data_IF_823201623852
#
_entry.id   IF_823201623852
#
_cell.length_a   1.000
_cell.length_b   1.000
_cell.length_c   1.000
_cell.angle_alpha   90.00
_cell.angle_beta   90.00
_cell.angle_gamma   90.00
#
_symmetry.space_group_name_H-M   'P 1'
#
loop_
_entity.id
_entity.type
_entity.pdbx_description
1 polymer ?
#
# COMPACT_ATOMS: atom_id res chain seq x y z
N UNK A 1 32.43 -9.43 30.80
CA UNK A 1 32.82 -8.57 30.04
C UNK A 1 32.46 -7.21 29.98
N UNK A 2 33.09 -6.38 30.66
CA UNK A 2 32.80 -5.04 30.67
C UNK A 2 33.08 -4.29 30.05
N UNK A 3 32.52 -3.46 28.94
CA UNK A 3 32.76 -2.69 27.68
C UNK A 3 31.56 -1.96 27.76
N UNK A 4 31.73 -0.44 28.92
CA UNK A 4 30.36 0.36 29.09
C UNK A 4 30.55 1.05 27.68
N UNK A 5 31.28 1.68 26.65
CA UNK A 5 31.28 1.98 25.48
C UNK A 5 30.62 0.89 24.51
N UNK A 6 30.04 -0.21 24.79
CA UNK A 6 29.03 -1.04 23.43
C UNK A 6 27.97 -1.25 24.31
N UNK A 7 27.53 -0.82 25.51
CA UNK A 7 26.19 -0.68 26.21
C UNK A 7 25.77 0.81 25.98
N UNK A 8 26.86 1.79 25.66
CA UNK A 8 25.87 3.52 25.55
C UNK A 8 25.66 3.20 24.21
N UNK A 9 26.90 2.76 23.01
CA UNK A 9 26.11 2.92 21.70
C UNK A 9 25.17 1.76 21.45
N UNK A 10 25.00 0.71 22.34
CA UNK A 10 23.68 0.05 21.55
C UNK A 10 22.54 0.72 22.18
N UNK A 11 22.65 0.81 23.38
CA UNK A 11 21.24 1.74 24.61
C UNK A 11 20.88 2.92 22.93
N UNK A 12 21.70 3.90 22.82
CA UNK A 12 21.67 4.66 21.80
C UNK A 12 21.16 4.77 20.74
N UNK A 13 22.26 3.76 19.98
CA UNK A 13 21.54 3.27 18.67
C UNK A 13 19.81 2.61 18.60
N UNK A 14 19.55 1.96 19.57
CA UNK A 14 18.14 1.54 19.61
C UNK A 14 16.95 2.56 19.93
N UNK A 15 17.68 3.79 20.53
CA UNK A 15 16.83 4.57 20.83
C UNK A 15 16.43 5.55 20.07
N UNK A 16 17.69 5.69 19.17
CA UNK A 16 17.43 6.91 17.92
C UNK A 16 16.49 6.11 17.13
N UNK A 17 16.73 4.74 16.89
CA UNK A 17 15.79 3.65 15.61
C UNK A 17 14.58 4.28 16.39
N UNK A 18 14.06 4.61 17.17
CA UNK A 18 12.46 4.35 17.68
C UNK A 18 12.02 6.02 17.95
N UNK A 19 12.78 7.11 18.55
CA UNK A 19 12.47 8.18 18.96
C UNK A 19 13.20 9.03 18.00
N UNK A 20 13.78 8.94 16.53
CA UNK A 20 14.46 9.01 15.72
C UNK A 20 15.58 10.13 15.79
N UNK A 21 15.99 10.29 17.13
CA UNK A 21 17.17 11.25 17.31
C UNK A 21 18.04 10.54 18.51
N UNK A 22 19.19 10.47 18.52
CA UNK A 22 19.88 10.20 19.38
C UNK A 22 19.84 10.71 20.54
N UNK A 23 20.01 10.20 21.85
CA UNK A 23 20.84 11.27 23.53
C UNK A 23 22.19 11.68 22.55
N UNK A 24 23.14 11.12 21.94
CA UNK A 24 24.18 11.52 21.23
C UNK A 24 23.83 11.30 19.84
N UNK A 25 24.57 12.80 19.36
CA UNK A 25 24.60 12.72 18.20
C UNK A 25 25.47 13.23 17.48
N UNK A 26 26.44 12.86 16.41
CA UNK A 26 26.05 11.70 15.59
C UNK A 26 26.17 10.13 16.15
N UNK A 27 25.43 9.48 16.08
CA UNK A 27 26.00 8.09 16.25
C UNK A 27 27.29 7.13 16.20
N UNK A 28 27.11 7.67 14.94
CA UNK A 28 28.40 7.07 14.36
C UNK A 28 29.96 7.46 14.69
N UNK A 29 29.71 8.68 15.62
CA UNK A 29 31.48 9.38 16.06
C UNK A 29 31.32 9.33 17.58
N UNK A 30 30.79 8.54 18.24
CA UNK A 30 30.91 8.73 19.53
C UNK A 30 32.48 8.48 20.26
N UNK A 31 32.98 9.01 21.20
CA UNK A 31 33.71 9.44 21.43
C UNK A 31 34.15 9.59 23.57
N UNK A 32 35.11 8.89 23.69
CA UNK A 32 34.77 9.16 25.38
C UNK A 32 34.62 10.26 25.89
N UNK A 33 35.12 11.76 24.79
CA UNK A 33 35.21 12.87 25.34
C UNK A 33 33.23 13.18 25.01
N UNK A 34 32.77 12.35 24.23
CA UNK A 34 30.94 12.96 23.70
C UNK A 34 30.43 12.87 25.22
N UNK A 35 29.53 14.31 25.29
CA UNK A 35 28.22 13.94 26.54
C UNK A 35 27.12 14.25 25.58
N UNK A 36 26.56 12.94 26.80
CA UNK A 36 24.87 13.15 26.21
C UNK A 36 24.28 14.38 26.61
N UNK A 37 23.15 14.42 25.61
CA UNK A 37 22.34 15.40 25.88
C UNK A 37 21.01 15.47 27.18
N UNK A 38 20.99 14.16 27.72
CA UNK A 38 20.63 13.94 28.50
C UNK A 38 21.03 13.13 29.49
N UNK A 39 22.65 13.14 30.42
CA UNK A 39 23.09 11.94 31.01
C UNK A 39 22.03 11.29 32.16
N UNK A 40 21.50 11.85 32.79
CA UNK A 40 20.52 10.46 33.34
C UNK A 40 19.43 9.94 32.46
N UNK A 41 19.03 10.04 31.71
CA UNK A 41 18.55 9.17 30.67
C UNK A 41 19.44 7.77 29.92
N UNK A 42 20.27 8.67 29.65
CA UNK A 42 21.66 7.68 28.71
C UNK A 42 21.78 6.90 30.00
N UNK A 43 22.47 7.13 31.29
CA UNK A 43 22.51 6.09 32.55
C UNK A 43 21.43 5.40 32.75
N UNK A 44 20.04 5.96 32.72
CA UNK A 44 18.77 4.62 32.71
C UNK A 44 18.81 3.96 31.73
N UNK A 45 19.11 4.03 30.78
CA UNK A 45 18.90 3.15 29.29
C UNK A 45 19.95 1.81 29.26
N UNK A 46 21.40 2.80 29.89
CA UNK A 46 22.18 2.11 29.87
C UNK A 46 22.03 0.74 31.13
N UNK A 47 21.69 1.15 32.41
CA UNK A 47 20.82 0.06 33.15
C UNK A 47 19.98 -0.74 32.72
N UNK A 48 19.40 -0.17 32.20
CA UNK A 48 18.41 -0.82 31.32
C UNK A 48 18.66 -2.61 30.88
N UNK A 49 19.58 -1.09 29.20
CA UNK A 49 20.39 -2.82 28.58
C UNK A 49 21.05 -3.78 29.53
N UNK A 50 21.48 -3.44 30.51
CA UNK A 50 22.68 -4.29 31.55
C UNK A 50 21.79 -5.54 32.12
N UNK A 51 20.73 -4.71 32.29
CA UNK A 51 19.76 -5.58 33.52
C UNK A 51 18.48 -6.62 32.59
N UNK A 52 18.25 -5.89 31.62
CA UNK A 52 17.84 -6.89 30.30
C UNK A 52 18.85 -7.84 29.39
N UNK A 53 20.02 -8.36 30.54
CA UNK A 53 21.14 -9.24 29.56
C UNK A 53 21.47 -8.92 28.02
N UNK A 54 21.03 -7.46 27.49
CA UNK A 54 20.90 -7.29 26.04
C UNK A 54 20.35 -8.07 24.97
N UNK A 55 18.91 -8.21 26.04
CA UNK A 55 17.90 -8.89 24.84
C UNK A 55 17.37 -7.55 24.30
N UNK A 56 17.52 -7.02 22.82
CA UNK A 56 16.77 -5.78 21.72
C UNK A 56 15.42 -6.06 22.35
N UNK A 57 14.84 -6.90 21.76
CA UNK A 57 13.48 -6.89 21.83
C UNK A 57 12.68 -6.77 23.20
N UNK A 58 13.15 -7.44 24.48
CA UNK A 58 12.54 -6.50 25.89
C UNK A 58 12.70 -4.81 26.29
N UNK A 59 14.47 -4.60 26.09
CA UNK A 59 14.50 -3.34 25.69
C UNK A 59 13.91 -2.63 24.87
N UNK A 60 13.82 -2.98 23.19
CA UNK A 60 12.68 -2.00 22.90
C UNK A 60 10.93 -2.04 23.37
N UNK A 61 10.91 -3.04 23.51
CA UNK A 61 9.06 -3.07 24.56
C UNK A 61 9.54 -2.04 25.58
N UNK A 62 10.34 -1.91 26.22
CA UNK A 62 10.47 -1.14 27.17
C UNK A 62 10.37 0.65 27.28
N UNK A 63 11.23 1.33 25.62
CA UNK A 63 11.11 2.38 24.96
C UNK A 63 9.67 2.30 24.42
N UNK A 64 8.81 0.85 23.94
CA UNK A 64 8.04 1.48 23.04
C UNK A 64 6.39 1.57 23.87
N UNK A 65 6.84 1.28 25.19
CA UNK A 65 5.59 0.91 26.23
C UNK A 65 6.02 2.27 27.22
N UNK A 66 6.98 3.26 26.78
CA UNK A 66 7.33 4.40 28.09
C UNK A 66 5.74 5.27 27.74
N UNK A 67 5.77 6.20 28.61
CA UNK A 67 5.10 7.41 28.00
C UNK A 67 5.48 7.98 27.06
N UNK A 68 7.09 8.67 27.17
CA UNK A 68 7.58 9.23 26.50
C UNK A 68 7.60 8.91 24.49
N UNK A 69 7.35 7.80 24.26
CA UNK A 69 7.69 7.39 22.81
C UNK A 69 5.69 7.10 22.79
N UNK A 70 5.05 7.38 23.93
CA UNK A 70 3.38 7.43 23.07
C UNK A 70 2.75 8.43 23.29
N UNK A 71 3.66 9.96 23.46
CA UNK A 71 3.35 10.92 23.71
C UNK A 71 3.25 10.99 22.03
N UNK A 72 2.19 12.52 21.58
CA UNK A 72 2.65 12.79 19.99
C UNK A 72 3.65 13.42 19.64
N UNK A 73 4.39 12.47 18.30
CA UNK A 73 5.06 13.23 17.89
C UNK A 73 5.58 14.68 17.61
N UNK A 74 7.02 14.97 17.84
CA UNK A 74 7.02 16.23 17.37
C UNK A 74 6.64 16.76 16.37
N UNK A 75 5.95 18.09 16.08
CA UNK A 75 5.28 18.18 14.14
C UNK A 75 7.46 19.29 13.94
N UNK A 76 7.63 19.73 15.09
CA UNK A 76 8.58 20.46 14.91
C UNK A 76 9.51 20.54 14.19
N UNK A 77 10.87 20.52 13.08
CA UNK A 77 12.15 19.69 12.65
C UNK A 77 13.03 19.76 13.97
N UNK A 78 14.14 18.92 14.11
CA UNK A 78 14.98 18.57 14.84
C UNK A 78 15.89 19.69 14.07
N UNK A 79 16.28 20.84 15.63
CA UNK A 79 16.92 21.54 15.52
C UNK A 79 18.31 21.08 15.32
N UNK A 80 19.48 21.90 14.10
CA UNK A 80 20.76 21.77 14.08
C UNK A 80 21.56 22.15 15.17
N UNK A 81 22.50 21.44 15.42
CA UNK A 81 23.67 21.61 16.89
C UNK A 81 22.62 21.62 17.93
N UNK A 82 21.58 21.35 18.25
CA UNK A 82 21.01 21.69 19.50
C UNK A 82 20.38 20.82 20.29
N UNK A 83 20.38 20.52 21.60
CA UNK A 83 19.94 18.93 22.06
C UNK A 83 18.58 18.98 21.63
N UNK A 84 17.52 18.04 21.69
CA UNK A 84 16.70 17.60 20.94
C UNK A 84 15.82 17.40 22.80
N UNK A 85 14.71 18.40 22.96
CA UNK A 85 14.15 18.10 24.43
C UNK A 85 13.27 17.07 24.87
N UNK A 86 13.05 15.65 23.64
CA UNK A 86 12.04 14.49 23.72
C UNK A 86 10.68 14.95 24.46
N UNK A 87 10.01 15.93 23.76
CA UNK A 87 8.32 15.85 23.88
C UNK A 87 7.57 14.81 23.49
N UNK A 88 8.28 13.90 22.39
CA UNK A 88 7.97 12.89 22.14
C UNK A 88 8.94 11.81 21.12
N UNK A 89 8.47 10.94 20.27
CA UNK A 89 9.15 11.06 19.30
C UNK A 89 9.30 12.11 17.96
N UNK A 90 10.15 11.94 17.36
CA UNK A 90 10.73 12.79 16.03
C UNK A 90 9.80 12.23 14.88
N UNK A 91 8.82 13.34 14.18
CA UNK A 91 8.36 13.37 13.24
C UNK A 91 9.74 12.59 12.21
N UNK A 92 9.02 11.19 11.63
CA UNK A 92 9.82 10.74 10.56
C UNK A 92 9.29 10.17 9.10
N UNK A 93 9.96 10.31 7.87
CA UNK A 93 9.25 9.61 6.66
C UNK A 93 8.90 8.42 7.24
N UNK A 94 8.05 8.22 6.31
CA UNK A 94 7.90 6.38 5.99
C UNK A 94 8.66 6.32 5.25
N UNK A 95 9.23 5.08 5.27
CA UNK A 95 10.16 3.99 3.72
C UNK A 95 9.18 3.85 2.95
N UNK A 96 9.73 3.69 1.29
CA UNK A 96 9.25 3.55 0.37
C UNK A 96 8.29 1.86 0.22
N UNK A 97 8.77 1.40 1.05
CA UNK A 97 7.95 -0.21 1.46
C UNK A 97 6.62 0.11 2.19
N UNK A 98 7.09 1.26 3.20
CA UNK A 98 5.93 1.18 4.60
C UNK A 98 5.03 2.25 3.71
N UNK A 99 5.34 2.84 2.85
CA UNK A 99 4.11 3.85 1.97
C UNK A 99 3.35 3.07 0.85
N UNK A 100 4.10 1.76 0.49
CA UNK A 100 3.41 1.37 -0.56
C UNK A 100 2.32 0.45 0.26
N UNK A 101 2.90 -0.46 1.43
CA UNK A 101 2.34 -1.33 2.47
C UNK A 101 1.01 -0.82 2.56
N UNK A 102 1.33 0.17 3.08
CA UNK A 102 0.14 1.24 3.63
C UNK A 102 -1.07 1.66 2.30
N UNK A 103 -0.55 1.67 1.24
CA UNK A 103 -1.53 1.69 0.08
C UNK A 103 -2.20 0.77 -0.53
N UNK A 104 -1.62 -0.72 -0.63
CA UNK A 104 -1.88 -2.00 -0.83
C UNK A 104 -2.68 -1.91 0.01
N UNK A 105 -2.76 -2.17 1.84
CA UNK A 105 -3.92 -2.67 2.53
C UNK A 105 -4.85 -1.59 2.82
N UNK A 106 -4.57 -0.36 2.32
CA UNK A 106 -6.32 0.36 1.92
C UNK A 106 -7.04 -0.06 0.89
N UNK A 107 -6.41 -0.94 -0.47
CA UNK A 107 -7.07 -0.86 -1.63
C UNK A 107 -7.41 -2.33 -1.17
N UNK A 108 -6.59 -3.24 -0.47
CA UNK A 108 -6.59 -4.65 -0.64
C UNK A 108 -6.64 -5.03 1.19
N UNK A 109 -7.49 -5.17 1.68
CA UNK A 109 -7.65 -5.58 3.23
C UNK A 109 -7.01 -7.17 3.76
N UNK A 110 -6.34 -8.01 2.42
CA UNK A 110 -5.91 -9.26 2.80
C UNK A 110 -4.85 -9.29 1.69
N UNK A 111 -3.85 -8.28 1.35
CA UNK A 111 -2.50 -8.52 0.49
C UNK A 111 -1.57 -9.39 0.79
N UNK A 112 -1.55 -10.34 1.66
CA UNK A 112 -0.61 -10.96 1.69
C UNK A 112 -1.06 -12.69 1.05
N UNK A 113 -2.48 -12.69 0.97
CA UNK A 113 -3.26 -13.51 0.51
C UNK A 113 -3.62 -13.41 -1.00
N UNK A 114 -3.45 -14.39 -1.59
CA UNK A 114 -3.82 -14.73 -2.99
C UNK A 114 -5.35 -14.04 -3.14
N UNK A 115 -5.64 -13.70 -4.23
CA UNK A 115 -6.60 -13.04 -5.06
C UNK A 115 -7.33 -14.24 -5.99
N UNK A 116 -7.89 -15.19 -5.31
CA UNK A 116 -8.11 -16.46 -5.88
C UNK A 116 -9.33 -15.63 -7.07
N UNK A 117 -10.15 -14.57 -7.04
CA UNK A 117 -10.80 -14.48 -7.76
C UNK A 117 -10.00 -13.51 -9.16
N UNK A 118 -9.17 -12.68 -8.58
CA UNK A 118 -8.17 -12.46 -9.70
C UNK A 118 -7.97 -13.65 -10.62
N UNK A 119 -7.22 -14.60 -9.44
CA UNK A 119 -6.66 -15.66 -10.53
C UNK A 119 -7.13 -16.51 -10.95
N UNK A 120 -8.65 -16.63 -10.50
CA UNK A 120 -9.86 -17.43 -11.24
C UNK A 120 -10.02 -16.71 -13.01
N UNK A 121 -10.20 -15.13 -12.76
CA UNK A 121 -10.52 -14.50 -13.60
C UNK A 121 -9.12 -14.60 -14.60
N UNK A 122 -8.11 -14.76 -14.44
CA UNK A 122 -6.88 -14.55 -15.09
C UNK A 122 -6.43 -15.75 -15.72
N UNK A 123 -6.95 -17.00 -15.29
CA UNK A 123 -6.81 -18.32 -15.68
C UNK A 123 -8.34 -18.45 -16.92
N UNK A 124 -9.05 -18.17 -16.70
CA UNK A 124 -10.52 -18.26 -17.35
C UNK A 124 -9.86 -17.19 -19.12
N UNK A 125 -9.17 -16.03 -18.63
CA UNK A 125 -9.05 -15.18 -19.75
C UNK A 125 -7.93 -16.23 -20.57
N UNK A 126 -6.72 -16.83 -19.45
CA UNK A 126 -6.20 -17.34 -20.95
C UNK A 126 -6.31 -18.44 -21.15
N UNK A 127 -7.40 -19.12 -20.75
CA UNK A 127 -7.71 -20.39 -21.25
C UNK A 127 -8.94 -20.21 -22.38
N UNK A 128 -9.44 -19.06 -22.39
CA UNK A 128 -10.16 -18.48 -24.09
C UNK A 128 -9.18 -18.35 -24.51
N UNK A 129 -8.14 -17.33 -24.54
CA UNK A 129 -7.10 -17.02 -25.48
C UNK A 129 -6.45 -18.47 -25.95
N UNK A 130 -6.60 -19.40 -25.20
CA UNK A 130 -5.72 -20.68 -25.73
C UNK A 130 -6.71 -21.33 -26.80
N UNK A 131 -7.80 -21.61 -26.49
CA UNK A 131 -9.70 -21.91 -27.60
C UNK A 131 -9.95 -21.26 -28.27
N UNK A 132 -9.40 -19.82 -28.15
CA UNK A 132 -9.32 -19.20 -29.59
C UNK A 132 -8.58 -18.89 -30.47
N UNK A 133 -6.79 -19.40 -30.05
CA UNK A 133 -5.66 -20.17 -31.01
C UNK A 133 -6.07 -21.08 -31.41
N UNK A 134 -6.76 -21.90 -30.89
CA UNK A 134 -6.83 -23.27 -31.41
C UNK A 134 -7.75 -23.55 -32.47
N UNK A 135 -8.87 -22.74 -32.27
CA UNK A 135 -10.01 -22.54 -33.43
C UNK A 135 -9.28 -21.83 -34.76
N UNK A 136 -8.29 -20.79 -34.26
CA UNK A 136 -7.57 -19.94 -35.44
C UNK A 136 -6.19 -20.58 -36.27
N UNK A 137 -6.21 -22.13 -35.24
CA UNK A 137 -4.97 -22.76 -36.27
C UNK A 137 -5.60 -24.29 -36.66
N UNK A 138 -6.60 -24.42 -36.21
CA UNK A 138 -7.68 -26.14 -36.24
C UNK A 138 -8.38 -25.85 -37.32
N UNK A 139 -9.38 -24.72 -37.45
CA UNK A 139 -10.21 -24.43 -38.66
C UNK A 139 -9.77 -24.17 -40.00
N UNK A 140 -10.70 -24.74 -40.84
CA UNK A 140 -10.25 -24.38 -42.21
C UNK A 140 -10.46 -22.91 -42.90
N UNK A 141 -9.60 -22.52 -43.75
CA UNK A 141 -9.43 -21.16 -44.47
C UNK A 141 -11.21 -20.62 -44.30
N UNK A 142 -12.24 -21.80 -45.78
CA UNK A 142 -13.56 -21.42 -45.79
C UNK A 142 -14.15 -21.20 -44.52
N UNK A 143 -14.06 -21.68 -43.53
CA UNK A 143 -14.94 -22.17 -42.50
C UNK A 143 -14.47 -20.65 -41.42
N UNK A 144 -13.54 -20.01 -41.33
CA UNK A 144 -13.22 -18.54 -41.18
C UNK A 144 -13.91 -17.45 -41.57
N UNK A 145 -13.77 -17.72 -42.89
CA UNK A 145 -14.23 -16.99 -43.66
C UNK A 145 -16.21 -17.11 -43.61
N UNK A 146 -16.46 -17.95 -43.49
CA UNK A 146 -18.00 -18.33 -42.80
C UNK A 146 -18.35 -17.48 -41.94
N UNK A 147 -17.42 -18.02 -40.73
CA UNK A 147 -17.83 -17.40 -39.60
C UNK A 147 -17.91 -15.92 -39.20
N UNK A 148 -16.74 -15.30 -40.02
CA UNK A 148 -16.28 -14.24 -40.36
C UNK A 148 -18.29 -13.29 -40.67
N UNK A 149 -18.16 -13.77 -42.05
CA UNK A 149 -19.61 -13.50 -42.29
C UNK A 149 -21.01 -13.52 -41.57
N UNK A 150 -21.00 -14.71 -40.63
CA UNK A 150 -22.31 -14.42 -40.04
C UNK A 150 -21.88 -13.78 -38.34
N UNK A 151 -20.75 -13.39 -37.88
CA UNK A 151 -20.26 -12.19 -36.81
C UNK A 151 -20.80 -10.79 -37.75
N UNK A 152 -20.08 -10.46 -39.10
CA UNK A 152 -20.35 -9.29 -39.94
C UNK A 152 -22.41 -9.26 -39.38
N UNK A 153 -22.76 -9.99 -40.14
CA UNK A 153 -24.43 -10.83 -40.10
C UNK A 153 -24.75 -9.88 -38.53
N UNK A 154 -24.65 -10.43 -37.40
CA UNK A 154 -24.60 -10.18 -35.93
C UNK A 154 -24.64 -9.09 -35.66
N UNK A 155 -23.07 -8.48 -35.92
CA UNK A 155 -22.57 -6.89 -35.80
C UNK A 155 -23.58 -5.85 -36.38
N UNK A 156 -24.09 -6.05 -37.72
CA UNK A 156 -25.18 -5.24 -38.12
C UNK A 156 -26.73 -5.15 -37.66
N UNK A 157 -26.74 -6.26 -37.13
CA UNK A 157 -28.38 -6.56 -36.48
C UNK A 157 -27.98 -5.63 -35.45
N UNK A 158 -27.40 -6.19 -34.33
CA UNK A 158 -26.78 -5.28 -32.96
C UNK A 158 -26.52 -3.99 -33.29
N UNK A 159 -26.29 -3.71 -34.51
CA UNK A 159 -26.28 -1.84 -34.56
C UNK A 159 -27.60 -1.25 -35.15
N UNK A 160 -28.10 -1.90 -35.43
CA UNK A 160 -29.62 -1.48 -35.61
C UNK A 160 -30.24 -1.31 -34.37
N UNK A 161 -30.10 -2.41 -33.97
CA UNK A 161 -31.12 -1.98 -32.30
C UNK A 161 -30.48 -1.26 -31.59
N UNK A 162 -29.10 -1.03 -31.65
CA UNK A 162 -28.54 0.47 -31.00
C UNK A 162 -28.97 1.80 -31.77
N UNK A 163 -28.82 1.44 -32.54
CA UNK A 163 -29.64 2.67 -33.61
C UNK A 163 -31.11 3.20 -32.95
N UNK A 164 -31.66 1.75 -33.20
CA UNK A 164 -33.66 1.93 -32.68
C UNK A 164 -33.08 2.43 -31.35
N UNK A 165 -32.60 2.33 -30.04
CA UNK A 165 -33.00 2.47 -28.71
C UNK A 165 -31.82 3.81 -28.82
N UNK A 166 -30.82 4.15 -29.02
CA UNK A 166 -30.70 5.63 -29.63
C UNK A 166 -31.46 6.61 -29.77
N UNK A 167 -32.55 6.53 -30.93
CA UNK A 167 -33.35 7.01 -31.27
C UNK A 167 -34.51 7.39 -30.64
N UNK A 168 -34.82 5.87 -30.48
CA UNK A 168 -36.22 5.92 -28.80
C UNK A 168 -35.95 6.78 -28.11
N UNK A 169 -34.41 6.78 -27.27
CA UNK A 169 -33.66 7.60 -25.97
C UNK A 169 -33.98 9.31 -26.07
N UNK A 170 -34.14 9.70 -27.45
CA UNK A 170 -33.86 10.74 -27.96
C UNK A 170 -35.39 11.60 -27.52
N UNK A 171 -36.09 10.14 -28.51
CA UNK A 171 -37.38 10.65 -28.60
C UNK A 171 -37.99 11.54 -27.33
N UNK A 172 -37.70 10.25 -26.41
CA UNK A 172 -38.38 10.12 -24.97
C UNK A 172 -37.82 11.62 -24.21
N UNK A 173 -36.63 11.59 -24.40
CA UNK A 173 -36.03 12.94 -23.84
C UNK A 173 -36.64 14.06 -24.41
N UNK A 174 -36.77 14.45 -25.37
CA UNK A 174 -37.71 15.37 -26.21
C UNK A 174 -39.23 15.67 -25.49
N UNK A 175 -39.74 14.61 -25.72
CA UNK A 175 -41.32 14.12 -24.77
C UNK A 175 -41.19 14.41 -23.32
N UNK A 176 -40.09 14.40 -22.72
CA UNK A 176 -39.82 15.00 -21.18
C UNK A 176 -40.23 13.54 -20.33
N UNK A 177 -40.14 12.24 -21.02
CA UNK A 177 -40.94 11.09 -20.10
C UNK A 177 -39.52 10.35 -19.67
N UNK A 178 -39.19 10.83 -18.00
CA UNK A 178 -38.21 10.36 -17.44
C UNK A 178 -38.22 8.90 -17.14
N UNK A 179 -39.59 7.88 -17.32
CA UNK A 179 -39.51 6.54 -16.73
C UNK A 179 -39.23 6.23 -17.91
N UNK A 180 -39.59 6.66 -19.43
CA UNK A 180 -39.32 5.51 -20.60
C UNK A 180 -37.61 5.56 -20.88
N UNK A 181 -37.08 6.31 -20.44
CA UNK A 181 -35.98 6.95 -20.97
C UNK A 181 -34.74 5.69 -20.04
N UNK A 182 -35.23 5.68 -18.75
CA UNK A 182 -35.01 4.63 -17.81
C UNK A 182 -34.74 3.58 -18.04
N UNK A 183 -36.10 2.95 -18.39
CA UNK A 183 -36.62 1.92 -19.13
C UNK A 183 -35.29 1.40 -20.37
N UNK A 184 -35.56 2.25 -21.44
CA UNK A 184 -34.31 2.57 -22.53
C UNK A 184 -32.86 1.67 -22.09
N UNK A 185 -32.33 3.28 -21.54
CA UNK A 185 -30.92 2.39 -20.80
C UNK A 185 -31.18 1.07 -20.31
N UNK A 186 -31.60 0.82 -19.62
CA UNK A 186 -31.38 -0.88 -19.05
C UNK A 186 -31.44 -1.92 -20.18
N UNK A 187 -32.65 -1.70 -21.37
CA UNK A 187 -32.87 -2.57 -22.12
C UNK A 187 -31.33 -2.12 -23.02
N UNK A 188 -30.57 -0.96 -23.05
CA UNK A 188 -29.26 -0.93 -23.73
C UNK A 188 -27.85 -1.63 -22.84
N UNK A 189 -28.05 -1.41 -21.73
CA UNK A 189 -27.53 -2.28 -21.14
C UNK A 189 -27.02 -3.66 -20.45
N UNK A 190 -28.19 -3.94 -21.44
CA UNK A 190 -28.38 -6.09 -21.79
C UNK A 190 -27.79 -6.04 -22.73
N UNK A 191 -28.00 -5.13 -23.56
CA UNK A 191 -27.24 -5.66 -25.51
C UNK A 191 -26.15 -5.59 -25.38
N UNK A 192 -24.95 -4.54 -24.67
CA UNK A 192 -23.64 -5.08 -24.22
C UNK A 192 -23.07 -5.72 -23.13
#
# INVERSE_FOLDING_TARGET
SENPMFTKVIANRLWKKVMGVGIYEPVDEFTEESEPSHPELMQFLEDQMVALNYDMKAYLRLILNSQIYQRQASVNDVPAGEPYNFCGPALRRMTAEQIWDSIVTLVNPTPELPDWKREQLFQLRMAEQEAMQDVLTCTSESDLIDAAKQVSLIQKDLQKDDERIRQAIEVAQKAGDKDKVRELNRESSRLR
#
